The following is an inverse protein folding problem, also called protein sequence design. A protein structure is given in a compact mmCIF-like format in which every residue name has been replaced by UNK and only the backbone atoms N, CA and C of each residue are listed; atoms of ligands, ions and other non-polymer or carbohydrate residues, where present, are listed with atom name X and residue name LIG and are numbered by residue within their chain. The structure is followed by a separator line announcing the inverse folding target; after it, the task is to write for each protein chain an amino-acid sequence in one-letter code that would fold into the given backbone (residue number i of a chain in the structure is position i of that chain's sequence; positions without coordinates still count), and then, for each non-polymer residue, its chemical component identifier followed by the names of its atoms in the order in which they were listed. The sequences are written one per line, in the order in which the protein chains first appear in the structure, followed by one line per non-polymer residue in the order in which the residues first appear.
data_IF_108680363820
#
_entry.id   IF_108680363820
#
_cell.length_a   1.000
_cell.length_b   1.000
_cell.length_c   1.000
_cell.angle_alpha   90.00
_cell.angle_beta   90.00
_cell.angle_gamma   90.00
#
_symmetry.space_group_name_H-M   'P 1'
#
loop_
_entity.id
_entity.type
_entity.pdbx_description
1 polymer ?
#
# COMPACT_ATOMS: atom_id res chain seq x y z
N UNK A 1 32.13 -37.31 -18.19
CA UNK A 1 31.52 -35.46 -18.49
C UNK A 1 30.04 -35.62 -17.77
N UNK A 2 29.81 -34.34 -17.27
CA UNK A 2 28.64 -34.63 -16.28
C UNK A 2 27.67 -33.87 -16.74
N UNK A 3 26.79 -34.97 -17.14
CA UNK A 3 25.18 -34.61 -17.19
C UNK A 3 24.48 -33.54 -17.05
N UNK A 4 24.93 -32.77 -15.67
CA UNK A 4 24.27 -31.50 -14.96
C UNK A 4 24.96 -30.45 -15.83
N UNK A 5 26.01 -30.56 -16.92
CA UNK A 5 25.81 -28.76 -17.93
C UNK A 5 24.94 -29.30 -18.53
N UNK A 6 24.37 -29.75 -19.46
CA UNK A 6 23.53 -29.47 -20.17
C UNK A 6 21.98 -29.18 -19.60
N UNK A 7 21.84 -29.49 -18.52
CA UNK A 7 20.30 -29.30 -17.89
C UNK A 7 20.37 -27.53 -17.15
N UNK A 8 22.13 -27.12 -17.23
CA UNK A 8 21.87 -25.93 -17.27
C UNK A 8 22.16 -24.88 -18.23
N UNK A 9 22.16 -25.10 -19.24
CA UNK A 9 21.92 -24.50 -20.32
C UNK A 9 20.34 -24.61 -21.25
N UNK A 10 19.66 -25.88 -21.40
CA UNK A 10 18.56 -26.11 -21.43
C UNK A 10 17.38 -24.95 -20.35
N UNK A 11 18.10 -24.94 -19.50
CA UNK A 11 17.06 -24.01 -18.46
C UNK A 11 17.37 -22.59 -18.61
N UNK A 12 18.41 -22.31 -19.42
CA UNK A 12 18.99 -20.94 -20.20
C UNK A 12 18.50 -20.36 -21.30
N UNK A 13 17.90 -21.55 -22.05
CA UNK A 13 17.15 -21.51 -23.08
C UNK A 13 15.47 -21.48 -23.65
N UNK A 14 15.03 -22.55 -22.56
CA UNK A 14 13.77 -22.67 -22.31
C UNK A 14 12.58 -22.30 -21.00
N UNK A 15 14.00 -21.64 -20.55
CA UNK A 15 13.76 -20.15 -19.25
C UNK A 15 13.60 -18.94 -19.80
N UNK A 16 13.87 -18.40 -21.35
CA UNK A 16 13.36 -16.54 -21.36
C UNK A 16 12.04 -16.88 -21.97
N UNK A 17 11.64 -17.54 -21.99
CA UNK A 17 9.98 -17.42 -21.97
C UNK A 17 8.76 -17.79 -21.34
N UNK A 18 9.08 -18.86 -20.71
CA UNK A 18 7.99 -19.46 -19.74
C UNK A 18 8.05 -20.07 -18.17
N UNK A 19 9.21 -19.96 -17.57
CA UNK A 19 9.15 -20.02 -16.27
C UNK A 19 8.17 -19.53 -14.82
N UNK A 20 8.11 -18.18 -15.15
CA UNK A 20 7.44 -17.94 -13.99
C UNK A 20 5.93 -17.02 -14.22
N UNK A 21 5.13 -17.43 -13.46
CA UNK A 21 3.51 -17.07 -13.88
C UNK A 21 3.56 -15.75 -13.32
N UNK A 22 2.72 -14.39 -13.96
CA UNK A 22 2.43 -14.16 -12.67
C UNK A 22 3.11 -12.26 -13.24
N UNK A 23 3.76 -11.76 -14.36
CA UNK A 23 4.34 -11.15 -14.78
C UNK A 23 3.50 -9.31 -14.89
N UNK A 24 2.20 -9.54 -14.22
CA UNK A 24 1.33 -8.80 -14.15
C UNK A 24 0.88 -8.18 -12.53
N UNK A 25 1.61 -8.59 -11.62
CA UNK A 25 1.24 -8.44 -10.33
C UNK A 25 2.81 -7.47 -9.65
N UNK A 26 3.94 -7.69 -10.12
CA UNK A 26 5.33 -6.46 -9.72
C UNK A 26 4.63 -5.54 -10.16
N UNK A 27 4.53 -4.95 -11.11
CA UNK A 27 4.10 -3.42 -11.95
C UNK A 27 3.41 -3.06 -10.51
N UNK A 28 1.77 -3.69 -10.25
CA UNK A 28 0.49 -3.42 -9.52
C UNK A 28 0.98 -3.07 -8.23
N UNK A 29 1.92 -3.96 -7.51
CA UNK A 29 2.19 -3.91 -5.93
C UNK A 29 3.41 -3.03 -5.90
N UNK A 30 4.77 -2.68 -6.99
CA UNK A 30 5.44 -1.64 -7.11
C UNK A 30 4.51 -0.40 -7.12
N UNK A 31 3.88 -0.11 -7.58
CA UNK A 31 3.31 1.26 -7.87
C UNK A 31 2.08 1.12 -6.93
N UNK A 32 2.00 0.48 -6.12
CA UNK A 32 0.92 0.25 -4.64
C UNK A 32 2.05 1.03 -3.60
N UNK A 33 3.30 0.42 -3.78
CA UNK A 33 4.37 0.52 -2.49
C UNK A 33 4.46 1.89 -2.86
N UNK A 34 4.66 2.29 -3.90
CA UNK A 34 5.44 3.70 -4.17
C UNK A 34 4.44 4.79 -3.87
N UNK A 35 3.14 4.53 -4.44
CA UNK A 35 1.82 5.43 -4.14
C UNK A 35 1.96 5.68 -2.57
N UNK A 36 1.64 4.32 -1.43
CA UNK A 36 1.83 4.84 -0.09
C UNK A 36 3.06 5.88 0.52
N UNK A 37 3.63 5.18 -0.32
CA UNK A 37 5.44 6.14 0.22
C UNK A 37 5.60 7.57 -0.31
N UNK A 38 4.74 7.77 -1.50
CA UNK A 38 4.40 9.41 -1.57
C UNK A 38 3.40 10.07 -0.72
N UNK A 39 2.80 9.22 -0.13
CA UNK A 39 1.92 9.25 0.66
C UNK A 39 1.95 9.74 2.07
N UNK A 40 2.86 9.09 2.52
CA UNK A 40 3.55 9.03 4.00
C UNK A 40 4.98 10.03 3.42
N UNK A 41 5.32 10.55 2.92
CA UNK A 41 6.01 11.63 2.38
C UNK A 41 5.46 13.01 2.79
N UNK A 42 4.40 13.15 2.02
CA UNK A 42 3.18 13.67 1.88
C UNK A 42 2.68 14.54 3.11
N UNK A 43 2.40 13.27 3.77
CA UNK A 43 1.53 13.35 5.21
C UNK A 43 2.65 13.66 6.41
N UNK A 44 4.12 13.46 6.66
CA UNK A 44 4.93 13.51 6.95
C UNK A 44 5.62 15.52 6.75
N UNK A 45 4.83 15.90 5.46
CA UNK A 45 5.39 17.25 5.35
C UNK A 45 3.69 18.04 5.75
N UNK A 46 3.10 17.60 6.40
CA UNK A 46 1.58 18.26 6.97
C UNK A 46 1.19 18.26 5.73
N UNK A 47 0.56 17.76 4.87
CA UNK A 47 -0.54 18.15 3.68
C UNK A 47 -1.69 16.96 4.21
N UNK A 48 -2.81 17.55 5.10
CA UNK A 48 -3.92 17.06 5.41
C UNK A 48 -4.48 16.16 4.90
N UNK A 49 -4.96 16.41 3.42
CA UNK A 49 -4.88 16.00 2.24
C UNK A 49 -4.63 13.97 2.59
N UNK A 50 -3.27 14.11 2.44
CA UNK A 50 -2.14 13.02 2.65
C UNK A 50 -2.43 12.48 3.70
N UNK A 51 -3.08 12.81 4.34
CA UNK A 51 -2.70 12.53 5.89
C UNK A 51 -4.39 11.64 6.19
N UNK A 52 -5.05 12.18 5.45
CA UNK A 52 -6.67 11.66 5.63
C UNK A 52 -6.78 10.49 4.82
N UNK A 53 -6.20 10.60 3.01
CA UNK A 53 -5.65 9.54 2.46
C UNK A 53 -5.28 7.90 3.23
N UNK A 54 -4.06 8.78 4.04
CA UNK A 54 -3.35 7.20 4.65
C UNK A 54 -4.37 6.86 6.05
N UNK A 55 -5.38 7.90 6.50
CA UNK A 55 -5.99 6.86 7.50
C UNK A 55 -7.19 6.39 6.73
N UNK A 56 -7.92 6.68 5.26
CA UNK A 56 -8.81 5.90 5.04
C UNK A 56 -8.23 4.31 4.14
N UNK A 57 -6.63 4.46 3.91
CA UNK A 57 -6.00 3.13 3.57
C UNK A 57 -5.99 2.14 4.70
N UNK A 58 -5.35 2.78 6.13
CA UNK A 58 -5.54 1.96 7.15
C UNK A 58 -6.91 1.33 7.50
N UNK A 59 -7.91 2.20 7.42
CA UNK A 59 -9.37 1.45 7.72
C UNK A 59 -9.72 0.57 6.53
N UNK A 60 -9.62 0.28 5.31
CA UNK A 60 -10.06 -0.25 4.54
C UNK A 60 -9.16 -1.09 3.81
N UNK A 61 -7.85 -1.19 4.84
CA UNK A 61 -6.92 -2.48 4.64
C UNK A 61 -6.05 -2.32 2.95
N UNK A 62 -6.20 -1.34 2.33
CA UNK A 62 -5.60 -1.44 1.02
C UNK A 62 -3.98 -1.56 0.61
N UNK A 63 -3.80 -1.57 -0.90
CA UNK A 63 -2.18 -1.65 -1.01
C UNK A 63 -1.64 -2.73 0.06
N UNK A 64 -1.94 -3.51 0.26
CA UNK A 64 -0.90 -4.54 1.30
C UNK A 64 -0.66 -4.08 2.60
N UNK A 65 -1.63 -2.97 2.93
CA UNK A 65 -1.86 -2.23 4.25
C UNK A 65 -2.31 -3.26 5.09
N UNK A 66 -2.34 -3.43 6.40
CA UNK A 66 -2.85 -4.59 7.28
C UNK A 66 -4.16 -3.48 8.22
N UNK A 67 -5.15 -3.31 7.74
CA UNK A 67 -6.45 -2.53 8.31
C UNK A 67 -6.20 -2.52 9.87
N UNK A 68 -6.00 -1.18 10.30
CA UNK A 68 -5.80 -0.53 11.62
C UNK A 68 -6.39 0.50 11.61
N UNK A 69 -7.58 0.50 12.26
CA UNK A 69 -8.82 1.18 13.06
C UNK A 69 -7.65 2.45 13.62
N UNK A 70 -6.89 2.61 14.90
CA UNK A 70 -6.09 3.10 15.68
C UNK A 70 -5.14 3.60 15.28
N UNK A 71 -4.28 3.29 13.72
CA UNK A 71 -4.08 4.12 12.97
C UNK A 71 -4.35 5.38 12.36
N UNK A 72 -5.37 4.54 11.30
CA UNK A 72 -6.17 5.81 10.98
C UNK A 72 -6.83 6.77 11.83
N UNK A 73 -7.37 6.35 12.90
CA UNK A 73 -7.83 7.70 13.76
C UNK A 73 -6.58 8.78 13.61
N UNK A 74 -5.44 8.04 13.97
CA UNK A 74 -4.53 9.20 14.86
C UNK A 74 -4.10 9.66 13.48
N UNK A 75 -4.27 9.43 11.88
CA UNK A 75 -4.06 9.91 10.47
C UNK A 75 -5.07 11.08 10.54
N UNK A 76 -6.26 10.97 10.76
CA UNK A 76 -7.45 11.13 11.00
C UNK A 76 -7.52 12.22 11.80
N UNK A 77 -7.39 12.32 13.01
CA UNK A 77 -7.25 13.47 14.27
C UNK A 77 -5.90 14.71 13.44
N UNK A 78 -4.68 14.32 13.07
CA UNK A 78 -4.40 15.09 12.34
C UNK A 78 -4.56 15.65 11.13
N UNK A 79 -5.52 15.24 10.00
CA UNK A 79 -5.63 16.07 9.34
C UNK A 79 -7.00 16.79 9.59
N UNK A 80 -7.94 16.36 10.81
CA UNK A 80 -8.82 17.06 11.32
C UNK A 80 -8.10 18.28 11.98
N UNK A 81 -7.67 18.23 12.55
CA UNK A 81 -6.43 19.55 13.35
C UNK A 81 -6.14 20.50 12.80
N UNK A 82 -6.00 20.50 11.01
CA UNK A 82 -5.67 20.88 10.43
C UNK A 82 -6.61 21.28 9.73
N UNK A 83 -8.00 21.48 9.57
CA UNK A 83 -9.71 21.84 9.62
C UNK A 83 -9.86 20.90 8.26
N UNK A 84 -9.26 19.86 7.77
CA UNK A 84 -9.80 18.69 7.23
C UNK A 84 -10.92 18.47 7.39
N UNK A 85 -12.39 18.69 6.78
CA UNK A 85 -13.73 18.56 7.22
C UNK A 85 -14.02 17.43 7.04
N UNK A 86 -13.52 16.76 5.60
CA UNK A 86 -13.60 15.41 5.33
C UNK A 86 -12.98 14.18 6.21
N UNK A 87 -11.89 14.32 7.19
CA UNK A 87 -11.31 13.77 7.86
C UNK A 87 -12.13 13.73 9.35
N UNK A 88 -12.75 15.20 9.39
CA UNK A 88 -13.38 14.77 10.92
C UNK A 88 -14.37 14.00 10.81
N UNK A 89 -15.00 14.29 9.73
CA UNK A 89 -16.46 13.62 9.46
C UNK A 89 -15.92 11.74 9.34
N UNK A 90 -15.36 11.28 8.77
CA UNK A 90 -14.80 10.39 8.86
C UNK A 90 -14.80 9.83 10.13
N UNK A 91 -13.73 10.22 10.97
CA UNK A 91 -13.29 10.68 12.56
C UNK A 91 -14.61 9.89 13.00
N UNK A 92 -15.43 11.05 13.30
CA UNK A 92 -16.82 11.01 13.62
C UNK A 92 -17.76 9.77 13.56
N UNK A 93 -17.80 9.19 12.14
CA UNK A 93 -18.13 7.66 11.74
C UNK A 93 -17.15 6.56 12.53
N UNK A 94 -16.34 7.00 12.70
CA UNK A 94 -14.95 5.62 13.09
C UNK A 94 -15.84 6.01 14.96
N UNK A 95 -16.18 6.57 15.69
CA UNK A 95 -16.31 6.87 17.26
C UNK A 95 -18.17 6.16 17.22
N UNK A 96 -18.41 6.84 15.92
CA UNK A 96 -20.26 6.48 16.43
C UNK A 96 -20.44 5.09 16.39
N UNK A 97 -19.41 4.25 15.58
CA UNK A 97 -19.62 2.69 15.30
C UNK A 97 -19.25 2.02 16.71
N UNK A 98 -18.21 2.64 17.22
CA UNK A 98 -18.20 2.23 18.75
C UNK A 98 -19.08 2.57 20.04
N UNK A 99 -19.89 3.15 19.97
CA UNK A 99 -20.59 4.09 21.05
C UNK A 99 -22.48 3.21 20.99
#
# INVERSE_FOLDING_TARGET
MSYQRAKYFEHLALNTFSKYPTALTESDETNQRNAIWYFLNAALQGYSTAQFKLGMLYLNGQLGLDPNETKAEMWLNLAANQGHSEALDVLNQLQSHYS
#
